data_IF_143812424473
#
_entry.id   IF_143812424473
#
_cell.length_a   1.000
_cell.length_b   1.000
_cell.length_c   1.000
_cell.angle_alpha   90.00
_cell.angle_beta   90.00
_cell.angle_gamma   90.00
#
_symmetry.space_group_name_H-M   'P 1'
#
loop_
_entity.id
_entity.type
_entity.pdbx_description
1 polymer ?
#
# COMPACT_ATOMS: atom_id res chain seq x y z
N UNK A 1 -2.68 18.44 -12.44
CA UNK A 1 -2.97 17.56 -11.70
C UNK A 1 -1.29 16.55 -11.33
N UNK A 2 -1.79 16.49 -10.12
CA UNK A 2 -0.63 15.42 -9.69
C UNK A 2 -0.68 14.05 -10.42
N UNK A 3 -0.47 13.56 -10.49
CA UNK A 3 -0.24 12.21 -11.39
C UNK A 3 -0.39 11.18 -10.17
N UNK A 4 -1.31 11.19 -9.25
CA UNK A 4 -1.35 10.08 -8.15
C UNK A 4 -1.51 8.50 -8.01
N UNK A 5 -0.76 7.95 -8.02
CA UNK A 5 -0.39 6.19 -8.19
C UNK A 5 -0.67 5.46 -7.35
N UNK A 6 -1.71 4.59 -7.49
CA UNK A 6 -1.42 3.30 -6.30
C UNK A 6 -0.59 2.38 -6.37
N UNK A 7 -0.05 1.38 -5.74
CA UNK A 7 0.08 0.15 -5.78
C UNK A 7 -1.18 -0.98 -5.31
N UNK A 8 -1.48 -1.83 -6.31
CA UNK A 8 -2.25 -3.06 -5.50
C UNK A 8 -1.59 -4.00 -5.87
N UNK A 9 -1.45 -5.48 -4.60
CA UNK A 9 -1.24 -6.45 -4.54
C UNK A 9 -2.27 -7.58 -5.02
N UNK A 10 -1.63 -7.92 -5.79
CA UNK A 10 -2.78 -9.44 -6.44
C UNK A 10 -2.68 -10.77 -6.06
N UNK A 11 -2.84 -11.49 -4.99
CA UNK A 11 -2.48 -12.51 -4.84
C UNK A 11 -3.37 -13.64 -5.96
N UNK A 12 -2.82 -14.47 -6.36
CA UNK A 12 -2.72 -15.39 -7.18
C UNK A 12 -2.84 -17.01 -6.43
N UNK A 13 -3.72 -18.03 -7.29
CA UNK A 13 -3.39 -19.36 -7.07
C UNK A 13 -2.09 -20.07 -8.14
N UNK A 14 -1.87 -19.61 -9.41
CA UNK A 14 -0.89 -19.63 -10.30
C UNK A 14 -0.52 -18.47 -10.79
N UNK A 15 1.14 -18.24 -11.40
CA UNK A 15 1.50 -17.10 -11.81
C UNK A 15 1.43 -17.42 -13.22
N UNK A 16 0.66 -18.64 -14.07
CA UNK A 16 0.91 -18.72 -15.40
C UNK A 16 -0.17 -17.59 -16.46
N UNK A 17 -0.89 -16.98 -15.85
CA UNK A 17 -1.96 -15.80 -16.09
C UNK A 17 -1.11 -14.48 -15.35
N UNK A 18 0.02 -14.20 -14.90
CA UNK A 18 0.56 -12.91 -14.82
C UNK A 18 0.75 -11.81 -16.22
N UNK A 19 0.54 -12.31 -16.92
CA UNK A 19 1.05 -11.51 -18.25
C UNK A 19 -0.77 -10.80 -18.60
N UNK A 20 -1.63 -11.26 -17.73
CA UNK A 20 -2.65 -10.98 -18.40
C UNK A 20 -2.90 -9.34 -17.42
N UNK A 21 -2.61 -9.57 -16.41
CA UNK A 21 -2.44 -8.49 -15.46
C UNK A 21 -1.93 -6.82 -15.91
N UNK A 22 -1.00 -6.95 -16.96
CA UNK A 22 -0.31 -6.23 -17.54
C UNK A 22 -1.15 -5.11 -18.26
N UNK A 23 -2.48 -5.72 -18.68
CA UNK A 23 -3.85 -4.98 -19.80
C UNK A 23 -4.52 -3.96 -18.54
N UNK A 24 -4.24 -3.54 -17.37
CA UNK A 24 -4.67 -2.77 -16.24
C UNK A 24 -3.87 -1.65 -15.36
N UNK A 25 -2.39 -2.22 -15.63
CA UNK A 25 -1.21 -0.95 -15.05
C UNK A 25 -0.05 -1.64 -15.50
N UNK A 26 0.95 -1.13 -14.81
CA UNK A 26 2.01 -1.72 -15.07
C UNK A 26 2.88 -2.71 -13.55
N UNK A 27 3.00 -4.05 -13.67
CA UNK A 27 3.36 -4.97 -13.04
C UNK A 27 4.65 -4.48 -12.69
N UNK A 28 4.27 -4.08 -11.08
CA UNK A 28 6.48 -3.58 -11.02
C UNK A 28 6.96 -4.94 -9.80
N UNK A 29 6.32 -5.69 -9.73
CA UNK A 29 6.96 -7.48 -9.04
C UNK A 29 6.00 -8.01 -9.03
N UNK A 30 6.32 -9.31 -9.33
CA UNK A 30 6.24 -10.49 -9.45
C UNK A 30 6.87 -11.92 -8.01
N UNK A 31 5.95 -11.77 -6.74
CA UNK A 31 6.89 -12.78 -6.50
C UNK A 31 6.58 -14.46 -6.83
N UNK A 32 7.34 -14.96 -7.20
CA UNK A 32 7.31 -16.53 -7.27
C UNK A 32 7.15 -17.37 -6.16
N UNK A 33 7.37 -17.47 -4.78
CA UNK A 33 7.20 -17.76 -4.03
C UNK A 33 5.95 -17.77 -3.41
N UNK A 34 5.72 -16.51 -3.11
CA UNK A 34 4.40 -16.26 -2.54
C UNK A 34 2.96 -16.06 -3.39
N UNK A 35 3.15 -16.05 -4.56
CA UNK A 35 2.14 -16.01 -5.77
C UNK A 35 1.82 -14.64 -5.61
N UNK A 36 2.02 -13.75 -5.69
CA UNK A 36 1.61 -12.45 -5.73
C UNK A 36 2.25 -11.38 -6.36
N UNK A 37 1.29 -10.74 -7.26
CA UNK A 37 1.74 -9.65 -7.59
C UNK A 37 1.50 -7.95 -7.72
N UNK A 38 2.65 -7.13 -7.40
CA UNK A 38 1.87 -5.96 -7.70
C UNK A 38 2.09 -4.66 -9.02
N UNK A 39 0.61 -4.52 -8.73
CA UNK A 39 0.58 -3.95 -10.15
C UNK A 39 0.72 -2.43 -9.52
N UNK A 40 0.70 -1.44 -10.34
CA UNK A 40 0.92 -0.13 -10.12
C UNK A 40 0.11 0.82 -11.29
N UNK A 41 -1.05 1.58 -10.82
CA UNK A 41 -2.25 1.96 -11.90
C UNK A 41 -2.34 3.38 -11.35
N UNK A 42 -2.91 4.20 -11.97
CA UNK A 42 -3.54 5.59 -11.08
C UNK A 42 -4.28 5.30 -10.12
N UNK A 43 -4.51 6.34 -9.38
CA UNK A 43 -5.12 6.46 -7.92
C UNK A 43 -7.02 6.32 -8.28
N UNK A 44 -7.51 7.49 -9.16
CA UNK A 44 -8.44 7.80 -9.82
C UNK A 44 -9.08 5.97 -9.96
N UNK A 45 -8.72 4.85 -10.69
CA UNK A 45 -8.99 3.45 -11.43
C UNK A 45 -8.51 2.59 -10.51
N UNK A 46 -8.11 2.42 -9.16
CA UNK A 46 -7.59 1.58 -8.54
C UNK A 46 -8.98 0.82 -8.11
N UNK A 47 -10.15 1.67 -7.49
CA UNK A 47 -11.07 0.95 -7.17
C UNK A 47 -11.88 -0.68 -8.43
N UNK A 48 -12.14 0.53 -9.77
CA UNK A 48 -12.65 -0.40 -10.68
C UNK A 48 -11.72 -1.17 -10.64
N UNK A 49 -10.23 -1.21 -10.85
CA UNK A 49 -9.37 -2.28 -11.57
C UNK A 49 -9.23 -3.56 -10.24
N UNK A 50 -9.46 -3.21 -9.13
CA UNK A 50 -9.26 -4.12 -8.00
C UNK A 50 -10.76 -4.80 -8.54
N UNK A 51 -11.78 -4.57 -8.73
CA UNK A 51 -13.21 -5.19 -8.94
C UNK A 51 -13.07 -5.61 -10.15
N UNK A 52 -12.57 -5.17 -11.15
CA UNK A 52 -11.95 -6.65 -12.47
C UNK A 52 -11.22 -7.38 -11.91
N UNK A 53 -10.17 -7.12 -11.69
CA UNK A 53 -9.03 -8.22 -11.26
C UNK A 53 -9.73 -9.57 -10.15
N UNK A 54 -10.26 -9.02 -9.33
CA UNK A 54 -10.81 -9.80 -7.90
C UNK A 54 -11.81 -11.37 -8.77
N UNK A 55 -12.79 -10.46 -9.62
CA UNK A 55 -13.33 -11.43 -10.55
C UNK A 55 -12.66 -12.70 -10.89
N UNK A 56 -11.48 -12.72 -11.56
CA UNK A 56 -10.88 -13.11 -12.09
C UNK A 56 -10.59 -14.52 -11.35
N UNK A 57 -10.75 -16.30 -11.88
CA UNK A 57 -10.63 -17.30 -11.33
C UNK A 57 -9.49 -17.76 -10.93
N UNK A 58 -8.10 -17.31 -11.33
CA UNK A 58 -6.95 -17.05 -11.22
C UNK A 58 -6.24 -16.32 -9.86
N UNK A 59 -7.35 -15.16 -9.12
CA UNK A 59 -6.94 -14.10 -8.08
C UNK A 59 -7.62 -14.99 -7.27
N UNK A 60 -7.07 -15.02 -5.90
CA UNK A 60 -7.42 -15.21 -4.46
C UNK A 60 -8.06 -14.18 -3.62
N UNK A 61 -7.47 -13.01 -3.88
CA UNK A 61 -7.70 -11.96 -2.83
C UNK A 61 -7.33 -10.94 -3.37
N UNK A 62 -7.20 -9.06 -3.53
CA UNK A 62 -6.90 -7.93 -4.00
C UNK A 62 -6.29 -7.13 -2.72
N UNK A 63 -5.82 -6.20 -3.03
CA UNK A 63 -5.09 -5.55 -1.65
C UNK A 63 -4.96 -4.34 -1.78
N UNK A 64 -5.55 -3.18 -1.38
CA UNK A 64 -4.80 -1.55 -1.61
C UNK A 64 -3.61 -1.53 -1.00
N UNK A 65 -2.43 -0.75 -1.89
CA UNK A 65 -1.72 -0.47 -1.11
C UNK A 65 -2.11 1.02 -0.49
N UNK A 66 -1.58 1.61 0.53
CA UNK A 66 -1.57 2.63 1.46
C UNK A 66 -0.42 2.94 1.57
N UNK A 67 0.40 2.65 0.60
CA UNK A 67 1.63 3.40 1.06
C UNK A 67 1.66 5.21 0.59
N UNK A 68 1.14 5.47 -0.40
CA UNK A 68 0.88 7.16 -0.71
C UNK A 68 0.19 7.54 0.99
N UNK A 69 -0.15 6.91 1.55
CA UNK A 69 -0.91 7.76 2.50
C UNK A 69 -0.40 7.82 3.67
N UNK A 70 1.48 7.32 3.68
CA UNK A 70 2.11 7.34 4.56
C UNK A 70 2.90 9.00 5.02
N UNK A 71 2.59 9.19 6.17
CA UNK A 71 3.35 10.82 6.40
C UNK A 71 5.08 10.30 6.19
N UNK A 72 5.35 11.12 5.67
CA UNK A 72 6.78 10.98 5.38
C UNK A 72 7.71 12.44 6.65
N UNK A 73 6.71 12.98 7.37
CA UNK A 73 7.09 13.62 8.29
C UNK A 73 7.67 12.56 9.57
N UNK A 74 8.75 12.43 10.02
CA UNK A 74 8.72 11.58 11.03
C UNK A 74 9.35 12.92 11.95
N UNK A 75 8.47 12.78 13.06
CA UNK A 75 8.43 13.28 14.04
C UNK A 75 9.99 13.04 14.81
N UNK A 76 10.48 13.97 14.99
CA UNK A 76 12.03 13.76 15.51
C UNK A 76 12.12 13.32 16.48
N UNK A 77 12.67 12.53 17.37
CA UNK A 77 12.77 11.83 18.49
C UNK A 77 12.97 13.23 19.54
N UNK A 78 13.48 14.13 18.69
CA UNK A 78 14.21 15.47 19.86
C UNK A 78 12.46 15.98 20.13
N UNK A 79 11.50 16.00 19.95
CA UNK A 79 10.31 16.63 20.39
C UNK A 79 9.57 15.74 21.72
N UNK A 80 9.66 14.49 21.66
CA UNK A 80 9.08 13.22 22.74
C UNK A 80 9.93 13.53 23.82
N UNK A 81 11.19 14.25 24.16
CA UNK A 81 12.06 14.10 25.34
C UNK A 81 11.94 15.67 25.53
N UNK A 82 10.74 16.54 24.84
CA UNK A 82 11.20 17.63 26.27
C UNK A 82 9.55 17.92 26.58
N UNK A 83 8.36 16.91 26.13
CA UNK A 83 7.25 16.60 27.09
C UNK A 83 7.42 15.94 28.21
N UNK A 84 8.04 14.99 28.34
CA UNK A 84 8.51 13.97 29.59
C UNK A 84 9.05 14.97 30.77
N UNK A 85 9.48 16.20 30.24
CA UNK A 85 10.15 17.38 31.85
C UNK A 85 9.24 17.72 32.18
N UNK A 86 7.59 17.93 31.60
CA UNK A 86 6.75 19.01 32.32
C UNK A 86 5.59 18.39 32.09
N UNK A 87 5.81 17.34 33.18
CA UNK A 87 4.25 16.45 33.92
C UNK A 87 4.78 16.76 35.37
N UNK A 88 6.09 16.04 35.78
CA UNK A 88 6.63 16.29 37.42
C UNK A 88 6.74 17.41 37.85
N UNK A 89 5.88 18.56 38.08
CA UNK A 89 6.31 19.47 38.86
C UNK A 89 4.85 19.73 39.97
N UNK A 90 4.71 18.63 39.97
CA UNK A 90 3.07 18.99 41.48
C UNK A 90 4.50 20.06 42.74
N UNK A 91 4.50 21.01 42.88
CA UNK A 91 4.98 21.79 44.20
C UNK A 91 3.60 22.06 45.14
N UNK A 92 3.53 21.63 46.53
CA UNK A 92 2.69 21.47 47.02
C UNK A 92 3.31 21.00 48.79
N UNK A 93 4.00 22.06 49.73
CA UNK A 93 4.18 22.66 50.71
C UNK A 93 4.63 21.54 51.17
#
# INVERSE_FOLDING_TARGET
MENDRQAIVVWMNHLKQVRSLKRFGNVHYVSRKLKYAVLYCDMAEVEDISNKVSRFHYVKRVEMSFRPFLKTEYESKKEMMYEHKNEDVQISI
#
